data_IF_332341702699
#
_entry.id   IF_332341702699
#
_cell.length_a   1.000
_cell.length_b   1.000
_cell.length_c   1.000
_cell.angle_alpha   90.00
_cell.angle_beta   90.00
_cell.angle_gamma   90.00
#
_symmetry.space_group_name_H-M   'P 1'
#
loop_
_entity.id
_entity.type
_entity.pdbx_description
1 polymer ?
#
# COMPACT_ATOMS: atom_id res chain seq x y z
N UNK A 1 -8.78 -22.70 1.53
CA UNK A 1 -8.05 -21.61 1.50
C UNK A 1 -7.22 -21.64 -0.16
N UNK A 2 -7.71 -20.18 -0.35
CA UNK A 2 -6.94 -19.87 -1.62
C UNK A 2 -5.76 -19.70 -1.55
N UNK A 3 -4.45 -19.76 -2.05
CA UNK A 3 -2.98 -19.79 -2.30
C UNK A 3 -3.07 -18.67 -3.59
N UNK A 4 -2.78 -17.25 -2.97
CA UNK A 4 -2.96 -16.06 -3.51
C UNK A 4 -2.31 -15.58 -3.03
N UNK A 5 -1.01 -14.71 -3.49
CA UNK A 5 0.06 -13.53 -3.04
C UNK A 5 -0.89 -12.04 -3.23
N UNK A 6 -0.95 -11.54 -2.66
CA UNK A 6 -1.34 -9.94 -2.53
C UNK A 6 -0.42 -9.03 -2.20
N UNK A 7 0.04 -8.18 -3.11
CA UNK A 7 1.46 -7.66 -3.10
C UNK A 7 0.78 -5.89 -2.62
N UNK A 8 0.66 -5.30 -1.80
CA UNK A 8 0.03 -4.08 -1.69
C UNK A 8 0.75 -2.90 -2.19
N UNK A 9 0.79 -2.27 -3.21
CA UNK A 9 0.95 -0.72 -3.40
C UNK A 9 0.65 0.00 -2.07
N UNK A 10 1.45 0.36 -1.23
CA UNK A 10 1.13 1.29 -0.56
C UNK A 10 1.51 2.59 -0.88
N UNK A 11 0.99 3.19 -1.29
CA UNK A 11 1.39 4.56 -1.85
C UNK A 11 1.05 5.93 -0.34
N UNK A 12 -0.14 5.27 0.19
CA UNK A 12 -0.60 6.24 1.33
C UNK A 12 -1.49 7.41 0.70
N UNK A 13 -2.08 6.85 -0.50
CA UNK A 13 -3.21 8.18 -1.26
C UNK A 13 -3.93 7.25 -1.91
N UNK A 14 -5.01 8.30 -2.32
CA UNK A 14 -5.87 7.86 -3.27
C UNK A 14 -4.88 8.66 -5.16
N UNK A 15 -3.80 8.04 -5.59
CA UNK A 15 -3.21 9.28 -6.16
C UNK A 15 -3.26 9.42 -7.39
N UNK A 16 -4.18 8.83 -7.80
CA UNK A 16 -4.17 9.16 -9.56
C UNK A 16 -5.27 10.12 -9.12
N UNK A 17 -5.74 10.63 -7.90
CA UNK A 17 -6.99 11.49 -7.64
C UNK A 17 -6.34 12.73 -6.68
N UNK A 18 -5.28 12.54 -6.32
CA UNK A 18 -4.94 13.39 -6.02
C UNK A 18 -4.05 14.05 -6.66
N UNK A 19 -3.22 13.66 -7.96
CA UNK A 19 -2.63 14.66 -8.93
C UNK A 19 -3.44 15.07 -9.68
N UNK A 20 -4.72 14.41 -9.73
CA UNK A 20 -6.21 15.16 -10.57
C UNK A 20 -6.28 16.70 -9.90
N UNK A 21 -6.70 16.28 -8.68
CA UNK A 21 -6.86 17.59 -7.74
C UNK A 21 -6.03 18.49 -7.96
N UNK A 22 -4.28 18.22 -7.63
CA UNK A 22 -3.68 18.73 -7.74
C UNK A 22 -3.43 19.71 -9.27
N UNK A 23 -3.58 19.06 -10.43
CA UNK A 23 -3.41 19.75 -11.43
C UNK A 23 -4.78 20.69 -11.63
N UNK A 24 -5.80 20.85 -11.61
CA UNK A 24 -7.24 21.32 -11.43
C UNK A 24 -7.23 22.69 -10.61
N UNK A 25 -6.61 22.16 -9.57
CA UNK A 25 -6.59 23.50 -8.83
C UNK A 25 -5.58 24.44 -9.07
N UNK A 26 -4.25 23.96 -9.73
CA UNK A 26 -3.51 24.55 -10.12
C UNK A 26 -3.78 25.24 -11.31
N UNK A 27 -4.49 24.78 -12.17
CA UNK A 27 -4.94 25.21 -13.74
C UNK A 27 -6.22 26.02 -12.83
N UNK A 28 -6.77 26.54 -12.13
CA UNK A 28 -7.88 27.18 -11.67
C UNK A 28 -7.19 28.23 -10.25
N UNK A 29 -6.07 28.55 -10.75
CA UNK A 29 -5.00 29.50 -9.19
C UNK A 29 -5.85 29.41 -7.96
N UNK A 30 -6.24 28.21 -7.43
CA UNK A 30 -6.79 28.18 -5.61
C UNK A 30 -5.50 27.23 -5.24
N UNK A 31 -4.16 26.96 -5.13
CA UNK A 31 -3.77 26.78 -4.73
C UNK A 31 -3.54 24.95 -4.21
N UNK A 32 -2.81 24.24 -4.13
CA UNK A 32 -2.72 22.67 -4.38
C UNK A 32 -2.63 21.96 -2.71
N UNK A 33 -1.73 22.99 -1.80
CA UNK A 33 -1.63 22.70 -0.38
C UNK A 33 -3.28 21.73 -0.06
N UNK A 34 -4.13 21.80 -0.26
CA UNK A 34 -5.34 21.24 0.15
C UNK A 34 -5.83 20.21 -0.78
N UNK A 35 -5.30 19.62 -1.72
CA UNK A 35 -5.28 18.64 -2.58
C UNK A 35 -5.85 17.30 -1.89
N UNK A 36 -4.83 17.24 -0.35
CA UNK A 36 -4.60 15.84 0.20
C UNK A 36 -5.89 15.29 1.15
N UNK A 37 -6.79 16.84 1.47
CA UNK A 37 -8.31 16.25 1.55
C UNK A 37 -8.96 15.43 0.92
N UNK A 38 -9.14 14.30 1.79
CA UNK A 38 -10.10 12.95 1.01
C UNK A 38 -9.53 12.42 0.11
N UNK A 39 -7.57 12.29 -0.42
CA UNK A 39 -7.39 11.52 -0.86
C UNK A 39 -6.11 10.97 -0.43
N UNK A 40 -5.65 11.74 0.88
CA UNK A 40 -4.33 11.11 1.62
C UNK A 40 -4.79 9.92 2.72
N UNK A 41 -4.15 8.92 2.85
CA UNK A 41 -4.59 7.87 4.06
C UNK A 41 -3.34 8.28 5.02
N UNK A 42 -3.21 9.73 5.85
CA UNK A 42 -2.50 10.08 7.03
C UNK A 42 -3.03 9.71 8.28
N UNK A 43 -2.01 10.43 9.45
CA UNK A 43 -2.73 10.67 10.58
C UNK A 43 -4.30 9.06 11.46
N UNK A 44 -3.80 7.96 11.42
CA UNK A 44 -2.87 7.08 11.03
C UNK A 44 -2.84 6.30 9.50
N UNK A 45 -1.43 6.33 9.17
CA UNK A 45 -1.55 5.35 8.15
C UNK A 45 -2.36 3.98 8.29
N UNK A 46 -2.54 3.66 7.25
CA UNK A 46 -3.44 2.04 7.19
C UNK A 46 -1.96 1.27 7.50
N UNK A 47 -2.18 0.44 8.33
CA UNK A 47 -1.44 -0.89 8.36
C UNK A 47 -2.30 -2.00 7.65
N UNK A 48 -2.01 -2.43 6.36
CA UNK A 48 -2.59 -3.25 5.54
C UNK A 48 -2.20 -4.65 5.99
N UNK A 49 -0.61 -4.95 6.62
CA UNK A 49 -0.07 -6.30 6.93
C UNK A 49 -1.27 -6.45 8.39
N UNK A 50 -0.97 -5.64 9.55
CA UNK A 50 -2.13 -6.02 10.60
C UNK A 50 -3.55 -6.46 10.10
N UNK A 51 -4.21 -5.91 9.54
CA UNK A 51 -5.23 -5.51 8.80
C UNK A 51 -5.73 -7.39 8.11
N UNK A 52 -4.38 -7.41 7.19
CA UNK A 52 -4.76 -9.01 6.62
C UNK A 52 -4.40 -10.03 8.07
N UNK A 53 -3.55 -9.68 8.70
CA UNK A 53 -3.06 -10.62 10.39
C UNK A 53 -4.36 -11.33 10.84
N UNK A 54 -4.97 -10.04 11.15
CA UNK A 54 -6.63 -10.19 11.64
C UNK A 54 -7.46 -10.77 10.78
N UNK A 55 -7.23 -11.36 10.11
CA UNK A 55 -8.34 -12.12 8.80
C UNK A 55 -8.03 -13.29 8.05
N UNK A 56 -6.94 -14.13 9.57
CA UNK A 56 -5.94 -15.02 9.13
C UNK A 56 -4.96 -15.46 8.33
N UNK A 57 -4.89 -14.21 7.45
CA UNK A 57 -3.89 -14.35 6.34
C UNK A 57 -2.35 -14.01 6.66
N UNK A 58 -1.53 -14.80 6.41
CA UNK A 58 -0.01 -14.29 6.29
C UNK A 58 0.28 -12.85 6.06
N UNK A 59 0.71 -12.32 6.74
CA UNK A 59 1.36 -10.46 6.51
C UNK A 59 2.43 -10.31 6.75
N UNK A 60 3.44 -9.45 6.28
CA UNK A 60 4.53 -9.06 6.47
C UNK A 60 4.60 -7.58 5.83
N UNK A 61 5.10 -6.19 6.73
CA UNK A 61 4.88 -5.39 6.12
C UNK A 61 4.97 -4.36 7.72
N UNK A 62 4.63 -2.63 7.27
CA UNK A 62 4.99 -2.11 5.80
C UNK A 62 6.59 -2.51 5.40
N UNK A 63 7.01 -2.75 4.24
CA UNK A 63 8.01 -2.80 4.15
C UNK A 63 8.79 -1.47 3.31
N UNK A 64 9.43 -0.48 3.97
CA UNK A 64 9.80 0.21 3.52
C UNK A 64 11.46 0.41 3.03
N UNK A 65 11.80 -0.38 3.31
CA UNK A 65 13.36 -0.65 2.76
C UNK A 65 13.26 -1.57 1.64
N UNK A 66 13.62 -1.18 -0.01
CA UNK A 66 13.14 -2.18 -1.08
C UNK A 66 14.48 -3.69 -1.41
N UNK A 67 15.44 -3.23 0.24
CA UNK A 67 16.38 -4.75 -0.12
C UNK A 67 16.06 -5.76 0.70
N UNK A 68 15.01 -5.29 1.62
CA UNK A 68 13.77 -5.91 2.21
C UNK A 68 12.94 -6.85 1.78
N UNK A 69 12.18 -6.03 0.62
CA UNK A 69 11.28 -6.84 -0.21
C UNK A 69 11.47 -8.36 -1.22
N UNK A 70 12.53 -8.68 -1.74
CA UNK A 70 13.03 -9.77 -2.18
C UNK A 70 12.99 -11.04 -1.45
N UNK A 71 13.77 -10.66 -0.09
CA UNK A 71 13.41 -11.33 1.20
C UNK A 71 11.90 -11.90 1.28
N UNK A 72 11.30 -11.23 1.87
CA UNK A 72 9.78 -10.90 1.83
C UNK A 72 8.94 -12.00 0.78
N UNK A 73 9.40 -11.26 -0.62
CA UNK A 73 8.81 -12.43 -1.38
C UNK A 73 9.02 -13.49 -1.90
N UNK A 74 10.29 -14.07 -1.26
CA UNK A 74 10.63 -15.94 -1.02
C UNK A 74 9.98 -16.22 0.11
N UNK A 75 9.49 -15.61 1.48
CA UNK A 75 8.85 -15.87 2.31
C UNK A 75 7.63 -16.02 2.12
N UNK A 76 6.95 -15.41 1.51
CA UNK A 76 5.37 -14.96 1.08
C UNK A 76 4.62 -16.24 0.37
N UNK A 77 6.22 -16.51 -0.95
CA UNK A 77 5.78 -17.79 -1.57
C UNK A 77 6.07 -18.64 -0.84
N UNK A 78 6.75 -19.14 -0.54
CA UNK A 78 6.93 -20.31 0.49
C UNK A 78 5.74 -20.68 1.21
N UNK A 79 5.11 -19.84 1.72
CA UNK A 79 3.28 -19.52 2.44
C UNK A 79 2.33 -19.56 1.68
N UNK A 80 2.59 -18.97 0.36
CA UNK A 80 1.90 -19.91 -0.71
C UNK A 80 1.56 -21.19 -1.02
N UNK A 81 2.83 -20.86 -1.45
CA UNK A 81 2.72 -23.08 -1.78
C UNK A 81 2.97 -23.77 -0.73
N UNK A 82 2.44 -23.50 0.19
CA UNK A 82 1.55 -24.56 0.86
C UNK A 82 0.05 -24.25 1.44
N UNK A 83 -0.95 -23.57 0.22
CA UNK A 83 -1.72 -23.52 0.25
C UNK A 83 -2.77 -22.41 1.18
N UNK A 84 -1.85 -21.58 1.58
CA UNK A 84 -2.47 -20.41 2.55
C UNK A 84 -1.98 -19.31 1.86
N UNK A 85 -3.13 -18.01 2.06
CA UNK A 85 -3.10 -17.13 1.41
C UNK A 85 -2.01 -15.96 1.80
N UNK A 86 -1.22 -15.08 1.41
CA UNK A 86 -0.17 -14.33 1.93
C UNK A 86 -0.17 -12.72 1.26
N UNK A 87 -0.36 -11.93 2.49
CA UNK A 87 -0.01 -10.21 1.68
C UNK A 87 1.41 -9.58 1.94
N UNK A 88 1.94 -8.56 1.10
CA UNK A 88 2.87 -8.19 1.26
C UNK A 88 2.66 -6.44 1.27
N UNK A 89 2.51 -5.87 2.35
CA UNK A 89 2.31 -4.19 2.60
C UNK A 89 4.03 -3.59 2.04
N UNK A 90 3.98 -3.12 1.35
CA UNK A 90 5.08 -2.47 0.62
C UNK A 90 4.91 -0.98 0.65
N UNK A 91 5.42 -0.10 1.29
CA UNK A 91 5.54 1.26 0.94
C UNK A 91 6.01 1.97 -0.28
N UNK A 92 5.55 2.30 -0.84
CA UNK A 92 5.86 3.00 -2.59
C UNK A 92 6.08 4.49 -2.63
N UNK A 93 7.09 4.90 -2.94
CA UNK A 93 7.08 6.30 -3.40
C UNK A 93 5.85 6.87 -4.62
N UNK A 94 4.80 8.04 -4.27
CA UNK A 94 4.13 8.19 -4.81
C UNK A 94 4.85 9.13 -6.14
N UNK A 95 4.23 8.41 -7.72
CA UNK A 95 4.67 8.55 -8.91
C UNK A 95 3.28 9.09 -9.56
#
# INVERSE_FOLDING_TARGET
RIPLLSVMHNNRAYHEELMHVQRMADRHNRGIDRAGIGTTFTDPNVDFAKLAQSMGVYAEGPIDNPKDLAPALRRAIAVVKRGEPALLDVLTQPR
#
